data_IF_730542386802
#
_entry.id   IF_730542386802
#
_cell.length_a   1.000
_cell.length_b   1.000
_cell.length_c   1.000
_cell.angle_alpha   90.00
_cell.angle_beta   90.00
_cell.angle_gamma   90.00
#
_symmetry.space_group_name_H-M   'P 1'
#
loop_
_entity.id
_entity.type
_entity.pdbx_description
1 polymer ?
#
# COMPACT_ATOMS: atom_id res chain seq x y z
N UNK A 1 1.55 19.04 -5.95
CA UNK A 1 2.24 18.22 -4.98
C UNK A 1 2.43 16.73 -5.46
N UNK A 2 3.97 16.08 -5.07
CA UNK A 2 3.79 15.40 -5.81
C UNK A 2 3.83 14.23 -4.58
N UNK A 3 3.35 13.12 -4.47
CA UNK A 3 3.68 11.94 -3.52
C UNK A 3 4.49 10.83 -4.10
N UNK A 4 5.57 10.38 -4.12
CA UNK A 4 6.03 9.63 -4.48
C UNK A 4 5.68 8.07 -3.43
N UNK A 5 5.54 6.90 -4.31
CA UNK A 5 5.38 5.52 -3.56
C UNK A 5 6.52 4.80 -3.75
N UNK A 6 7.30 4.16 -3.13
CA UNK A 6 8.23 3.09 -3.12
C UNK A 6 7.65 1.69 -2.91
N UNK A 7 7.58 0.72 -3.14
CA UNK A 7 7.12 -0.48 -2.75
C UNK A 7 8.10 -0.98 -2.13
N UNK A 8 8.09 -1.42 -0.81
CA UNK A 8 9.79 -1.87 -0.52
C UNK A 8 9.47 -3.89 -0.19
N UNK A 9 8.13 -3.70 0.11
CA UNK A 9 7.62 -5.48 -0.13
C UNK A 9 6.00 -5.63 -0.37
N UNK A 10 5.58 -6.88 -0.73
CA UNK A 10 4.79 -6.99 -0.66
C UNK A 10 4.16 -8.71 -0.23
N UNK A 11 3.16 -8.78 0.41
CA UNK A 11 2.85 -9.72 1.29
C UNK A 11 1.57 -10.17 1.20
N UNK A 12 1.20 -11.53 0.78
CA UNK A 12 -0.05 -12.00 0.74
C UNK A 12 -0.92 -11.75 2.30
N UNK A 13 -1.95 -11.97 2.63
CA UNK A 13 -2.71 -12.37 3.91
C UNK A 13 -3.13 -13.70 3.55
N UNK A 14 -3.86 -14.46 4.88
CA UNK A 14 -4.61 -15.53 4.89
C UNK A 14 -5.98 -15.17 4.01
N UNK A 15 -6.63 -13.41 3.84
CA UNK A 15 -7.31 -13.61 2.92
C UNK A 15 -6.71 -13.47 1.35
N UNK A 16 -7.57 -14.16 0.13
CA UNK A 16 -7.22 -14.21 -1.32
C UNK A 16 -6.81 -12.96 -1.53
N UNK A 17 -7.75 -12.03 -1.33
CA UNK A 17 -7.99 -10.87 -2.26
C UNK A 17 -7.72 -9.74 -1.26
N UNK A 18 -6.43 -9.98 -0.01
CA UNK A 18 -6.27 -8.78 0.72
C UNK A 18 -4.52 -8.84 0.39
N UNK A 19 -3.66 -7.65 -0.11
CA UNK A 19 -2.06 -7.60 0.15
C UNK A 19 -1.82 -6.43 1.06
N UNK A 20 -0.68 -6.65 1.68
CA UNK A 20 -0.10 -5.88 2.62
C UNK A 20 1.26 -5.19 1.63
N UNK A 21 1.41 -3.90 1.70
CA UNK A 21 3.01 -3.63 1.17
C UNK A 21 2.80 -2.95 1.95
N UNK A 22 4.68 -2.59 2.10
CA UNK A 22 5.51 -1.48 3.09
C UNK A 22 5.61 -0.59 1.83
N UNK A 23 5.02 0.28 2.17
CA UNK A 23 5.22 1.62 1.24
C UNK A 23 5.99 2.31 1.89
N UNK A 24 7.20 2.94 1.38
CA UNK A 24 7.70 4.21 1.44
C UNK A 24 7.21 5.32 0.98
N UNK A 25 7.11 6.44 1.43
CA UNK A 25 6.36 7.39 0.90
C UNK A 25 7.04 9.06 1.00
N UNK A 26 7.30 9.64 -0.03
CA UNK A 26 8.17 11.09 -0.09
C UNK A 26 7.14 12.17 -0.56
N UNK A 27 7.47 13.38 -0.18
CA UNK A 27 6.64 14.47 -0.71
C UNK A 27 6.31 15.41 0.31
N UNK A 28 6.54 16.49 0.04
CA UNK A 28 6.30 17.88 0.75
C UNK A 28 5.87 17.99 1.78
N UNK A 29 6.66 17.63 3.22
CA UNK A 29 6.95 17.24 4.83
C UNK A 29 6.14 16.20 5.37
N UNK A 30 5.39 15.27 4.44
CA UNK A 30 5.33 13.95 4.86
C UNK A 30 5.97 12.91 4.28
N UNK A 31 6.74 12.45 5.05
CA UNK A 31 7.77 11.19 4.47
C UNK A 31 7.76 10.37 5.47
N UNK A 32 7.37 8.69 5.43
CA UNK A 32 7.69 7.77 6.17
C UNK A 32 7.39 6.34 5.46
N UNK A 33 7.68 5.45 6.16
CA UNK A 33 7.46 3.90 5.83
C UNK A 33 6.66 3.26 6.82
N UNK A 34 5.80 2.22 6.02
CA UNK A 34 4.86 1.89 7.14
C UNK A 34 3.97 0.77 5.90
N UNK A 35 2.93 -0.32 6.60
CA UNK A 35 2.19 -0.68 6.02
C UNK A 35 1.13 -0.50 5.31
N UNK A 36 0.30 -0.92 3.94
CA UNK A 36 -0.48 -0.05 3.49
C UNK A 36 -1.46 -1.30 3.02
N UNK A 37 -2.40 -1.67 3.18
CA UNK A 37 -3.41 -2.84 2.84
C UNK A 37 -4.48 -2.15 1.71
N UNK A 38 -4.17 -3.22 0.63
CA UNK A 38 -5.18 -3.77 -0.11
C UNK A 38 -5.58 -4.47 0.00
N UNK A 39 -7.11 -4.51 -0.59
CA UNK A 39 -8.21 -5.10 -0.79
C UNK A 39 -8.54 -5.58 -2.47
N UNK A 40 -8.68 -6.08 -3.20
CA UNK A 40 -8.59 -6.69 -4.38
C UNK A 40 -10.08 -7.26 -4.47
N UNK A 41 -10.48 -7.04 -6.15
CA UNK A 41 -11.76 -7.32 -6.86
C UNK A 41 -11.21 -7.81 -7.82
N UNK A 42 -11.43 -9.14 -8.48
CA UNK A 42 -11.62 -9.25 -10.08
C UNK A 42 -10.07 -8.97 -10.35
N UNK A 43 -8.83 -8.98 -9.28
CA UNK A 43 -7.37 -8.66 -9.93
C UNK A 43 -6.71 -7.23 -9.88
N UNK A 44 -8.38 -6.36 -9.71
CA UNK A 44 -8.04 -4.93 -9.70
C UNK A 44 -8.13 -4.42 -7.98
N UNK A 45 -7.85 -2.91 -7.50
CA UNK A 45 -7.57 -2.40 -6.47
C UNK A 45 -8.73 -2.12 -6.21
N UNK A 46 -9.67 -2.21 -5.39
CA UNK A 46 -11.23 -2.14 -4.80
C UNK A 46 -11.14 -1.33 -3.66
N UNK A 47 -10.11 -1.48 -2.77
CA UNK A 47 -9.79 -0.42 -1.46
C UNK A 47 -8.38 -0.23 -1.08
N UNK A 48 -7.58 0.90 -0.28
CA UNK A 48 -6.70 1.05 0.13
C UNK A 48 -6.54 1.70 1.64
N UNK A 49 -5.81 0.73 2.25
CA UNK A 49 -5.91 1.55 3.64
C UNK A 49 -4.88 1.96 4.19
N UNK A 50 -4.53 2.87 4.78
CA UNK A 50 -3.25 3.76 5.31
C UNK A 50 -3.55 3.98 6.96
N UNK A 51 -2.54 2.84 7.56
CA UNK A 51 -2.55 2.86 8.98
C UNK A 51 -2.61 4.21 9.83
#
# INVERSE_FOLDING_TARGET
MHAHFDPLSVTRTDEPDTRVATLRVTGNGYNGTGPTTFRLRDGLIASLRIA
#
